data_IF_551352030713
#
_entry.id   IF_551352030713
#
_cell.length_a   1.000
_cell.length_b   1.000
_cell.length_c   1.000
_cell.angle_alpha   90.00
_cell.angle_beta   90.00
_cell.angle_gamma   90.00
#
_symmetry.space_group_name_H-M   'P 1'
#
loop_
_entity.id
_entity.type
_entity.pdbx_description
1 polymer ?
#
# COMPACT_ATOMS: atom_id res chain seq x y z
N UNK A 1 -8.71 -21.22 -0.79
CA UNK A 1 -9.98 -21.32 -1.26
C UNK A 1 -10.96 -21.53 -0.38
N UNK A 2 -12.17 -21.00 -0.50
CA UNK A 2 -13.27 -20.86 0.34
C UNK A 2 -14.52 -21.28 -0.24
N UNK A 3 -15.16 -21.94 -0.23
CA UNK A 3 -16.48 -22.18 -1.29
C UNK A 3 -17.61 -21.36 -0.03
N UNK A 4 -18.34 -20.43 -0.79
CA UNK A 4 -19.10 -19.98 -0.08
C UNK A 4 -20.55 -19.76 -0.68
N UNK A 5 -21.18 -20.75 -0.58
CA UNK A 5 -22.82 -20.47 -1.23
C UNK A 5 -22.55 -21.05 -2.95
N UNK A 6 -21.96 -21.94 -3.45
CA UNK A 6 -21.55 -22.21 -4.34
C UNK A 6 -20.75 -21.39 -5.74
N UNK A 7 -20.01 -20.54 -4.98
CA UNK A 7 -19.01 -19.64 -5.29
C UNK A 7 -17.93 -19.95 -5.00
N UNK A 8 -16.71 -19.74 -5.70
CA UNK A 8 -15.40 -19.72 -5.61
C UNK A 8 -14.88 -18.76 -5.41
N UNK A 9 -15.26 -18.42 -3.66
CA UNK A 9 -14.24 -17.05 -3.20
C UNK A 9 -12.54 -17.71 -3.47
N UNK A 10 -12.32 -16.95 -4.09
CA UNK A 10 -10.52 -16.93 -3.93
C UNK A 10 -10.53 -16.02 -2.81
N UNK A 11 -9.41 -16.58 -2.00
CA UNK A 11 -8.93 -16.06 -0.50
C UNK A 11 -8.43 -14.98 -0.78
N UNK A 12 -8.56 -13.59 -0.15
CA UNK A 12 -8.27 -12.35 -0.29
C UNK A 12 -6.63 -12.88 -0.71
N UNK A 13 -6.22 -12.06 -2.05
CA UNK A 13 -4.66 -12.49 -2.32
C UNK A 13 -4.40 -10.96 -1.06
N UNK A 14 -2.76 -11.38 -0.42
CA UNK A 14 -2.58 -10.64 0.47
C UNK A 14 -1.92 -9.05 -0.60
N UNK A 15 -2.62 -8.02 -0.07
CA UNK A 15 -2.57 -6.64 -0.84
C UNK A 15 -0.38 -6.07 -1.18
N UNK A 16 -0.36 -6.68 0.24
CA UNK A 16 1.44 -6.13 -0.20
C UNK A 16 2.44 -7.17 -0.37
N UNK A 17 1.73 -8.69 -0.64
CA UNK A 17 2.59 -10.22 -0.76
C UNK A 17 3.78 -9.93 -2.10
N UNK A 18 3.38 -9.19 -3.33
CA UNK A 18 3.98 -9.06 -4.77
C UNK A 18 5.94 -9.16 -3.82
N UNK A 19 6.78 -9.85 -4.38
CA UNK A 19 7.80 -10.10 -3.84
C UNK A 19 8.62 -10.34 -5.71
N UNK A 20 9.73 -9.58 -6.26
CA UNK A 20 10.16 -9.92 -7.59
C UNK A 20 10.18 -8.65 -8.10
N UNK A 21 10.30 -8.84 -9.88
CA UNK A 21 10.59 -8.22 -10.05
C UNK A 21 8.96 -7.05 -10.63
N UNK A 22 9.47 -5.60 -10.18
CA UNK A 22 8.33 -4.49 -10.52
C UNK A 22 8.32 -4.25 -12.02
N UNK A 23 7.61 -5.03 -12.75
CA UNK A 23 7.51 -5.40 -14.37
C UNK A 23 7.31 -3.88 -14.96
N UNK A 24 6.65 -3.10 -14.14
CA UNK A 24 6.29 -1.55 -14.48
C UNK A 24 6.79 -0.12 -14.16
N UNK A 25 7.67 -0.52 -13.14
CA UNK A 25 8.57 0.70 -12.68
C UNK A 25 9.95 0.38 -12.70
N UNK A 26 10.53 -0.54 -12.93
CA UNK A 26 11.69 -0.71 -12.92
C UNK A 26 12.63 -0.80 -11.87
N UNK A 27 12.26 -1.75 -11.02
CA UNK A 27 12.65 -2.30 -9.69
C UNK A 27 12.42 -3.62 -9.34
N UNK A 28 12.06 -3.62 -8.04
CA UNK A 28 11.71 -4.72 -7.52
C UNK A 28 10.73 -4.23 -6.50
N UNK A 29 9.98 -4.89 -6.64
CA UNK A 29 8.69 -5.35 -4.94
C UNK A 29 9.31 -5.82 -4.14
N UNK A 30 8.86 -5.51 -3.05
CA UNK A 30 9.34 -5.72 -1.58
C UNK A 30 7.96 -4.85 -0.94
N UNK A 31 8.01 -5.63 0.73
CA UNK A 31 7.16 -5.52 1.77
C UNK A 31 8.19 -5.61 2.97
N UNK A 32 8.00 -4.73 3.83
CA UNK A 32 9.32 -5.13 5.09
C UNK A 32 8.64 -4.20 6.25
N UNK A 33 8.18 -5.71 7.37
CA UNK A 33 7.64 -4.52 8.19
C UNK A 33 8.95 -4.86 9.47
N UNK A 34 9.77 -3.92 10.13
CA UNK A 34 10.53 -4.17 11.11
C UNK A 34 10.58 -3.82 12.31
N UNK A 35 10.75 -4.24 13.86
CA UNK A 35 10.57 -3.86 15.12
C UNK A 35 11.52 -2.76 14.98
N UNK A 36 11.08 -1.33 15.46
CA UNK A 36 11.87 -0.27 15.84
C UNK A 36 11.73 0.18 17.84
N UNK A 37 12.11 0.47 18.09
CA UNK A 37 12.00 1.51 19.43
C UNK A 37 10.96 2.23 19.41
N UNK A 38 9.87 1.43 20.18
CA UNK A 38 8.97 1.82 20.52
C UNK A 38 7.53 1.91 19.33
N UNK A 39 8.14 0.94 18.39
CA UNK A 39 6.77 0.23 17.32
C UNK A 39 7.56 -0.59 16.19
N UNK A 40 6.93 -0.06 14.89
CA UNK A 40 7.48 -0.71 14.03
C UNK A 40 7.37 0.13 12.72
N UNK A 41 8.19 -0.25 11.72
CA UNK A 41 8.85 0.66 10.74
C UNK A 41 8.04 -0.48 9.70
N UNK A 42 7.36 0.12 8.51
CA UNK A 42 6.50 -0.61 7.82
C UNK A 42 7.44 0.28 5.84
N UNK A 43 8.22 -0.93 5.49
CA UNK A 43 8.68 -0.19 4.14
C UNK A 43 8.52 -1.14 3.22
N UNK A 44 7.49 -0.07 2.03
CA UNK A 44 6.68 -0.83 0.97
C UNK A 44 6.97 -0.08 -0.46
N UNK A 45 7.44 -1.09 -1.46
CA UNK A 45 6.97 -0.66 -2.78
C UNK A 45 6.10 -2.13 -3.18
N UNK A 46 5.07 -1.53 -4.36
CA UNK A 46 4.16 -2.41 -4.59
C UNK A 46 3.68 -1.82 -6.07
N UNK A 47 2.81 -2.83 -7.05
CA UNK A 47 2.44 -2.49 -7.62
C UNK A 47 0.97 -2.91 -7.20
N UNK A 48 -0.28 -2.53 -7.37
CA UNK A 48 -1.34 -2.90 -7.09
C UNK A 48 -2.62 -2.89 -8.49
N UNK A 49 -3.34 -3.68 -8.30
CA UNK A 49 -4.23 -3.50 -9.77
C UNK A 49 -5.25 -1.95 -9.33
N UNK A 50 -5.70 -1.53 -10.29
CA UNK A 50 -6.50 -0.39 -9.87
C UNK A 50 -7.69 -0.81 -8.97
N UNK A 51 -8.68 -2.20 -8.73
CA UNK A 51 -9.88 -2.39 -8.21
C UNK A 51 -9.26 -2.48 -6.67
N UNK A 52 -7.94 -2.51 -6.56
CA UNK A 52 -7.30 -3.06 -4.91
C UNK A 52 -7.01 -1.42 -4.16
N UNK A 53 -7.39 -0.29 -5.04
CA UNK A 53 -6.77 0.61 -4.12
C UNK A 53 -7.88 1.32 -3.33
N UNK A 54 -9.17 0.72 -3.06
CA UNK A 54 -10.11 1.27 -2.37
C UNK A 54 -9.40 0.32 -0.58
N UNK A 55 -8.83 -1.03 -0.79
CA UNK A 55 -8.16 -1.93 -0.28
C UNK A 55 -6.86 -1.30 0.59
N UNK A 56 -6.23 -0.72 -0.24
CA UNK A 56 -4.69 0.55 -0.24
C UNK A 56 -4.99 1.12 0.40
N UNK A 57 -6.13 2.23 0.12
CA UNK A 57 -6.69 3.13 1.19
C UNK A 57 -6.93 3.09 2.36
N UNK A 58 -8.23 1.75 2.56
CA UNK A 58 -8.28 1.48 3.86
C UNK A 58 -7.25 0.75 5.06
N UNK A 59 -6.09 0.39 4.29
CA UNK A 59 -5.15 0.15 4.84
C UNK A 59 -4.05 0.97 5.25
N UNK A 60 -3.83 1.98 4.01
CA UNK A 60 -3.33 3.12 4.72
C UNK A 60 -4.17 4.01 5.69
N UNK A 61 -5.05 4.60 5.85
CA UNK A 61 -5.77 4.99 6.74
C UNK A 61 -5.79 4.64 8.19
N UNK A 62 -5.75 3.00 8.21
CA UNK A 62 -5.57 2.13 9.39
C UNK A 62 -4.15 2.53 9.91
N UNK A 63 -2.87 2.61 9.03
CA UNK A 63 -1.72 2.92 9.33
C UNK A 63 -1.08 4.00 9.47
N UNK A 64 -2.12 5.35 9.01
CA UNK A 64 -1.93 6.57 9.59
C UNK A 64 -2.27 6.90 11.07
N UNK A 65 -3.45 6.03 11.15
CA UNK A 65 -3.58 6.46 13.14
C UNK A 65 -2.79 6.33 13.63
N UNK A 66 -1.99 5.28 13.73
CA UNK A 66 -0.57 4.93 14.67
C UNK A 66 1.01 5.36 13.90
N UNK A 67 0.89 6.20 13.10
CA UNK A 67 2.09 7.03 12.52
C UNK A 67 2.62 7.80 13.31
N UNK A 68 3.53 8.09 13.85
CA UNK A 68 3.95 9.00 14.25
C UNK A 68 4.53 10.11 13.46
N UNK A 69 4.50 11.43 13.34
CA UNK A 69 5.26 12.42 12.82
C UNK A 69 4.03 13.14 11.84
N UNK A 70 4.84 14.14 11.17
CA UNK A 70 4.20 14.81 10.06
C UNK A 70 5.12 14.95 8.30
N UNK A 71 4.62 14.74 7.52
CA UNK A 71 5.19 15.21 6.34
C UNK A 71 4.82 14.03 5.21
N UNK A 72 5.76 13.91 4.44
CA UNK A 72 5.43 12.87 3.09
C UNK A 72 6.51 12.13 3.82
N UNK A 73 5.46 10.97 3.14
CA UNK A 73 5.55 9.16 4.01
C UNK A 73 5.87 8.16 2.68
N UNK A 74 5.81 8.74 1.49
CA UNK A 74 5.73 8.36 -0.05
C UNK A 74 4.72 8.71 -1.42
N UNK A 75 4.90 7.84 -2.06
CA UNK A 75 4.08 8.49 -3.51
C UNK A 75 3.55 7.78 -3.80
N UNK A 76 2.03 7.85 -4.61
CA UNK A 76 1.30 6.91 -5.72
C UNK A 76 1.15 7.38 -6.77
N UNK A 77 1.87 6.17 -7.91
CA UNK A 77 1.70 6.47 -9.11
C UNK A 77 0.61 5.28 -9.48
N UNK A 78 -0.17 5.92 -10.59
CA UNK A 78 -0.72 5.66 -11.89
C UNK A 78 0.21 4.93 -12.96
N UNK A 79 -0.27 3.73 -13.46
CA UNK A 79 0.52 3.74 -14.67
C UNK A 79 0.64 4.22 -15.96
N UNK A 80 -0.20 4.80 -16.54
CA UNK A 80 -0.42 5.76 -17.70
C UNK A 80 -0.09 6.94 -17.35
N UNK A 81 0.17 7.59 -16.04
CA UNK A 81 0.77 8.33 -15.64
C UNK A 81 2.43 8.55 -15.42
N UNK A 82 2.85 9.77 -16.22
CA UNK A 82 4.47 9.73 -16.05
C UNK A 82 4.67 10.73 -14.73
N UNK A 83 3.58 11.31 -14.13
CA UNK A 83 3.99 11.89 -12.38
C UNK A 83 3.57 10.97 -11.49
N UNK A 84 4.26 11.03 -10.11
CA UNK A 84 4.17 10.41 -8.76
C UNK A 84 3.66 11.11 -7.88
N UNK A 85 2.66 11.14 -7.21
CA UNK A 85 1.70 12.02 -6.59
C UNK A 85 2.13 11.86 -4.95
N UNK A 86 2.77 12.66 -4.67
CA UNK A 86 3.13 11.95 -3.09
C UNK A 86 2.13 11.81 -2.09
N UNK A 87 2.48 10.98 -0.93
CA UNK A 87 1.86 10.59 0.01
C UNK A 87 2.05 11.36 1.31
N UNK A 88 1.16 12.74 2.05
CA UNK A 88 1.26 13.24 3.05
C UNK A 88 0.82 13.02 4.34
N UNK A 89 1.68 12.76 5.62
CA UNK A 89 0.88 12.06 6.78
C UNK A 89 0.40 13.70 7.29
N UNK A 90 -0.88 13.69 8.10
CA UNK A 90 -0.61 14.89 8.68
C UNK A 90 -1.99 14.37 9.30
N UNK A 91 -1.75 14.53 10.81
CA UNK A 91 -2.56 14.30 12.09
C UNK A 91 -3.40 13.03 12.11
N UNK A 92 -2.66 12.38 11.96
CA UNK A 92 -3.06 10.69 11.86
C UNK A 92 -3.81 10.37 10.44
N UNK A 93 -3.81 11.12 9.37
CA UNK A 93 -4.36 10.85 8.11
C UNK A 93 -3.46 11.23 6.92
N UNK A 94 -2.98 10.16 6.39
CA UNK A 94 -2.87 10.57 4.87
C UNK A 94 -3.56 11.13 3.86
N UNK A 95 -3.07 11.87 2.85
CA UNK A 95 -3.90 12.45 1.87
C UNK A 95 -2.59 12.30 0.33
N UNK A 96 -3.09 12.27 -0.52
CA UNK A 96 -2.50 12.42 -1.76
C UNK A 96 -3.82 13.11 -3.00
N UNK A 97 -3.26 13.47 -3.54
CA UNK A 97 -3.82 14.30 -4.75
C UNK A 97 -4.88 12.82 -5.59
N UNK A 98 -4.56 11.94 -5.87
CA UNK A 98 -4.96 10.75 -6.42
C UNK A 98 -5.08 9.29 -5.67
N UNK A 99 -5.63 10.04 -4.72
CA UNK A 99 -5.81 8.83 -3.72
C UNK A 99 -7.46 8.88 -3.22
#
# INVERSE_FOLDING_TARGET
MTEVDGRLELAPEPLLAQSGAAYRIGGSLHATLEPRAGGWALDVRQEVHSESLDNLRTLVDRLAAHADGAGEVGFLRFYEEGDRSPMVLRDGEISCADF
#
